data_IF_185286367258
#
_entry.id   IF_185286367258
#
_cell.length_a   1.000
_cell.length_b   1.000
_cell.length_c   1.000
_cell.angle_alpha   90.00
_cell.angle_beta   90.00
_cell.angle_gamma   90.00
#
_symmetry.space_group_name_H-M   'P 1'
#
loop_
_entity.id
_entity.type
_entity.pdbx_description
1 polymer ?
#
# COMPACT_ATOMS: atom_id res chain seq x y z
N UNK A 1 11.27 13.81 -4.74
CA UNK A 1 10.64 14.14 -4.45
C UNK A 1 9.42 13.03 -3.15
N UNK A 2 9.56 13.57 -2.26
CA UNK A 2 9.41 12.62 -1.20
C UNK A 2 7.45 12.81 -1.57
N UNK A 3 6.68 11.37 -0.79
CA UNK A 3 5.33 11.25 -0.97
C UNK A 3 5.02 11.77 0.71
N UNK A 4 4.09 13.06 0.19
CA UNK A 4 3.93 14.20 1.59
C UNK A 4 2.30 13.80 1.46
N UNK A 5 1.72 13.16 3.04
CA UNK A 5 0.10 13.39 3.01
C UNK A 5 0.13 15.33 3.84
N UNK A 6 -1.05 15.68 3.46
CA UNK A 6 -1.38 16.67 4.27
C UNK A 6 -1.16 17.20 5.62
N UNK A 7 -1.54 16.12 6.41
CA UNK A 7 -1.70 16.26 8.07
C UNK A 7 -0.27 15.73 8.71
N UNK A 8 0.84 14.99 7.81
CA UNK A 8 1.64 14.52 9.21
C UNK A 8 2.82 14.40 8.27
N UNK A 9 3.38 15.28 7.45
CA UNK A 9 4.31 15.58 6.82
C UNK A 9 4.96 14.33 6.04
N UNK A 10 6.51 15.23 5.20
CA UNK A 10 6.79 14.06 4.07
C UNK A 10 7.65 12.88 5.07
N UNK A 11 6.77 12.32 6.21
CA UNK A 11 7.19 10.69 6.57
C UNK A 11 6.66 9.69 6.21
N UNK A 12 5.91 9.77 4.75
CA UNK A 12 4.73 8.85 4.25
C UNK A 12 5.63 7.66 3.33
N UNK A 13 6.52 7.11 3.51
CA UNK A 13 6.65 5.78 2.84
C UNK A 13 5.89 4.42 2.02
N UNK A 14 4.64 4.77 1.92
CA UNK A 14 4.03 3.94 1.26
C UNK A 14 2.79 4.20 1.26
N UNK A 15 1.68 3.96 0.65
CA UNK A 15 0.40 4.28 0.14
C UNK A 15 -0.36 2.84 -0.89
N UNK A 16 -1.10 2.44 0.03
CA UNK A 16 -2.45 1.26 -0.92
C UNK A 16 -3.52 1.01 -0.25
N UNK A 17 -4.54 0.67 -1.26
CA UNK A 17 -5.79 0.40 -0.78
C UNK A 17 -6.06 -1.07 -0.22
N UNK A 18 -6.64 -0.85 0.62
CA UNK A 18 -7.02 -2.00 2.24
C UNK A 18 -8.01 -2.78 1.10
N UNK A 19 -7.50 -4.10 1.36
CA UNK A 19 -8.38 -5.09 0.99
C UNK A 19 -8.38 -5.09 -0.74
N UNK A 20 -8.07 -4.21 -1.29
CA UNK A 20 -8.40 -4.34 -3.31
C UNK A 20 -7.80 -5.30 -3.92
N UNK A 21 -7.14 -6.17 -3.44
CA UNK A 21 -6.66 -7.16 -4.45
C UNK A 21 -7.10 -7.74 -5.64
N UNK A 22 -8.36 -7.93 -5.21
CA UNK A 22 -9.43 -7.93 -6.47
C UNK A 22 -10.36 -7.14 -7.14
N UNK A 23 -10.06 -5.40 -7.06
CA UNK A 23 -10.40 -4.59 -7.61
C UNK A 23 -9.25 -4.22 -8.66
N UNK A 24 -8.97 -4.46 -10.19
CA UNK A 24 -8.16 -4.33 -10.40
C UNK A 24 -7.78 -2.93 -11.00
N UNK A 25 -8.79 -1.58 -10.15
CA UNK A 25 -8.38 -0.31 -10.34
C UNK A 25 -7.95 0.17 -9.72
N UNK A 26 -8.06 -0.54 -7.94
CA UNK A 26 -7.29 -0.10 -6.49
C UNK A 26 -6.27 -1.68 -6.57
N UNK A 27 -5.88 -2.30 -6.92
CA UNK A 27 -4.83 -3.55 -7.01
C UNK A 27 -3.37 -2.85 -7.30
N UNK A 28 -2.89 -1.71 -6.49
CA UNK A 28 -2.27 -1.05 -6.11
C UNK A 28 -1.48 -0.66 -5.49
N UNK A 29 -0.09 -0.70 -5.13
CA UNK A 29 0.75 0.21 -4.13
C UNK A 29 1.72 0.95 -4.76
N UNK A 30 1.60 2.36 -4.19
CA UNK A 30 3.17 3.04 -3.99
C UNK A 30 4.16 3.22 -2.98
N UNK A 31 5.06 3.05 -2.97
CA UNK A 31 6.25 3.33 -2.11
C UNK A 31 7.71 4.44 -2.41
N UNK A 32 7.58 4.67 -1.82
CA UNK A 32 8.96 5.87 -2.06
C UNK A 32 10.40 4.72 -1.63
N UNK A 33 11.45 4.72 -2.68
CA UNK A 33 12.81 4.06 -2.40
C UNK A 33 13.46 5.16 -1.15
N UNK A 34 13.52 4.12 -0.37
CA UNK A 34 14.52 4.63 0.99
C UNK A 34 15.39 3.94 1.18
N UNK A 35 16.03 2.98 -0.38
CA UNK A 35 16.75 2.02 -0.27
C UNK A 35 17.03 0.92 0.26
N UNK A 36 17.34 0.09 1.06
CA UNK A 36 17.23 -1.62 1.91
C UNK A 36 15.40 -1.31 2.30
N UNK A 37 15.33 -0.62 3.20
CA UNK A 37 13.93 -0.03 4.14
C UNK A 37 12.93 -0.67 3.27
N UNK A 38 13.07 -0.06 1.85
CA UNK A 38 12.00 -0.12 0.63
C UNK A 38 11.25 -1.70 0.45
N UNK A 39 12.09 -2.41 0.95
CA UNK A 39 11.55 -4.06 0.66
C UNK A 39 10.89 -4.39 1.85
N UNK A 40 10.83 -3.37 3.18
CA UNK A 40 10.01 -3.89 4.16
C UNK A 40 8.38 -3.01 3.84
N UNK A 41 8.96 -1.60 3.36
CA UNK A 41 7.34 -1.11 3.15
C UNK A 41 6.69 -1.60 1.72
N UNK A 42 7.63 -2.23 0.67
CA UNK A 42 6.40 -2.99 -0.12
C UNK A 42 5.65 -4.36 0.32
N UNK A 43 6.79 -4.68 1.22
CA UNK A 43 5.68 -6.11 2.21
C UNK A 43 5.02 -5.32 3.36
N UNK A 44 5.05 -4.22 3.61
CA UNK A 44 3.81 -3.64 3.97
C UNK A 44 2.44 -3.16 3.40
N UNK A 45 2.78 -2.23 2.03
CA UNK A 45 1.81 -2.28 1.72
C UNK A 45 1.30 -3.31 0.42
N UNK A 46 1.64 -4.63 -0.03
CA UNK A 46 0.82 -5.60 -0.16
C UNK A 46 0.32 -6.06 0.90
N UNK A 47 0.90 -6.38 1.79
CA UNK A 47 -0.28 -6.78 3.08
C UNK A 47 -1.33 -5.96 3.00
N UNK A 48 -1.60 -4.53 3.37
CA UNK A 48 -2.66 -3.75 2.54
C UNK A 48 -3.37 -4.61 1.95
N UNK A 49 -3.06 -4.30 0.64
CA UNK A 49 -3.67 -4.91 -0.98
C UNK A 49 -4.66 -6.28 -0.57
N UNK A 50 -3.60 -6.92 0.03
CA UNK A 50 -4.20 -8.81 0.39
C UNK A 50 -4.70 -9.08 1.43
N UNK A 51 -5.21 -8.04 2.27
CA UNK A 51 -5.51 -8.25 3.54
C UNK A 51 -7.14 -9.52 3.99
N UNK A 52 -7.86 -8.81 2.84
CA UNK A 52 -8.95 -9.48 2.51
C UNK A 52 -8.88 -10.50 1.57
N UNK A 53 -8.25 -11.36 1.28
CA UNK A 53 -8.45 -12.43 -0.21
C UNK A 53 -9.62 -12.20 -0.98
N UNK A 54 -9.71 -12.41 -2.53
CA UNK A 54 -10.78 -12.37 -3.06
C UNK A 54 -12.24 -12.79 -2.60
N UNK A 55 -12.29 -13.85 -1.68
CA UNK A 55 -13.38 -14.47 -1.39
C UNK A 55 -13.91 -14.00 -0.28
N UNK A 56 -13.65 -12.91 0.71
CA UNK A 56 -14.83 -12.61 1.57
C UNK A 56 -16.02 -11.29 1.29
N UNK A 57 -15.51 -10.43 0.16
CA UNK A 57 -16.70 -9.52 -0.67
C UNK A 57 -18.07 -10.21 -0.76
N UNK A 58 -18.27 -11.72 -0.94
CA UNK A 58 -19.21 -12.73 -1.41
C UNK A 58 -20.59 -12.89 -0.29
N UNK A 59 -20.47 -12.53 0.67
CA UNK A 59 -21.16 -13.30 2.00
C UNK A 59 -22.11 -11.74 2.20
#
# INVERSE_FOLDING_TARGET
HDICSEESGCTLMGLAYVAAACDPSKAAAINEDSGLLLGIVVAHEVGHVYVNFCGYMSL
#
